data_IF_676821295374
#
_entry.id   IF_676821295374
#
_cell.length_a   1.000
_cell.length_b   1.000
_cell.length_c   1.000
_cell.angle_alpha   90.00
_cell.angle_beta   90.00
_cell.angle_gamma   90.00
#
_symmetry.space_group_name_H-M   'P 1'
#
loop_
_entity.id
_entity.type
_entity.pdbx_description
1 polymer ?
#
# COMPACT_ATOMS: atom_id res chain seq x y z
N UNK A 1 -1.99 15.83 -5.26
CA UNK A 1 -1.02 14.76 -5.28
C UNK A 1 -2.07 13.31 -5.51
N UNK A 2 -1.36 12.25 -6.29
CA UNK A 2 -1.94 11.00 -6.62
C UNK A 2 -1.14 9.95 -5.77
N UNK A 3 -2.29 8.78 -5.46
CA UNK A 3 -2.32 7.92 -5.58
C UNK A 3 -2.32 6.40 -6.22
N UNK A 4 -1.19 5.77 -6.99
CA UNK A 4 -1.44 4.18 -7.56
C UNK A 4 -2.70 3.71 -6.06
N UNK A 5 -3.40 2.80 -6.78
CA UNK A 5 -4.14 1.73 -5.56
C UNK A 5 -3.18 1.37 -5.08
N UNK A 6 -3.39 0.74 -3.77
CA UNK A 6 -2.73 -0.03 -2.27
C UNK A 6 -2.90 -1.31 -2.91
N UNK A 7 -1.96 -2.05 -2.70
CA UNK A 7 -1.56 -3.48 -3.56
C UNK A 7 -2.92 -4.40 -2.50
N UNK A 8 -3.52 -5.46 -2.57
CA UNK A 8 -4.12 -6.36 -1.76
C UNK A 8 -3.15 -7.10 -1.86
N UNK A 9 -2.85 -8.11 -0.62
CA UNK A 9 -2.04 -9.17 -0.60
C UNK A 9 -2.12 -10.71 -1.59
N UNK A 10 -0.99 -11.18 -2.36
CA UNK A 10 -1.05 -11.98 -3.47
C UNK A 10 0.73 -12.26 -3.27
N UNK A 11 0.75 -13.39 -2.95
CA UNK A 11 1.54 -14.23 -2.53
C UNK A 11 2.35 -14.85 -4.14
N UNK A 12 3.91 -14.93 -3.74
CA UNK A 12 4.53 -16.00 -4.85
C UNK A 12 5.58 -16.43 -4.17
N UNK A 13 5.20 -17.75 -3.56
CA UNK A 13 5.76 -18.42 -2.16
C UNK A 13 5.74 -17.37 -1.00
N UNK A 14 7.11 -17.12 -0.79
CA UNK A 14 7.04 -16.46 0.69
C UNK A 14 6.75 -15.04 0.55
N UNK A 15 7.03 -14.22 -1.01
CA UNK A 15 7.54 -12.80 -0.90
C UNK A 15 6.08 -12.51 -1.52
N UNK A 16 5.40 -11.21 -1.32
CA UNK A 16 4.25 -10.55 -1.86
C UNK A 16 4.49 -9.88 -2.95
N UNK A 17 4.02 -10.32 -4.00
CA UNK A 17 3.63 -8.94 -5.17
C UNK A 17 2.48 -8.47 -5.64
N UNK A 18 2.86 -7.85 -6.56
CA UNK A 18 1.44 -6.98 -7.18
C UNK A 18 0.95 -7.30 -7.68
N UNK A 19 -0.45 -6.93 -7.29
CA UNK A 19 -1.80 -7.34 -7.92
C UNK A 19 -2.60 -6.31 -7.97
N UNK A 20 -3.05 -5.28 -8.75
CA UNK A 20 -3.75 -4.16 -8.49
C UNK A 20 -3.65 -3.56 -10.00
N UNK A 21 -4.64 -3.13 -11.36
CA UNK A 21 -4.42 -2.11 -12.28
C UNK A 21 -4.64 -0.74 -12.39
N UNK A 22 -4.81 -0.56 -13.04
CA UNK A 22 -4.72 1.25 -13.24
C UNK A 22 -3.47 2.15 -12.31
N UNK A 23 -2.35 1.72 -12.28
CA UNK A 23 -1.05 2.02 -12.16
C UNK A 23 -0.58 2.99 -13.17
N UNK A 24 -1.04 2.53 -14.57
CA UNK A 24 -0.35 3.39 -15.84
C UNK A 24 -1.18 4.70 -15.94
N UNK A 25 -2.32 4.52 -15.41
CA UNK A 25 -3.54 6.05 -15.86
C UNK A 25 -3.53 6.35 -14.39
N UNK A 26 -3.03 6.29 -13.76
CA UNK A 26 -2.71 7.03 -12.00
C UNK A 26 -1.77 7.87 -12.38
N UNK A 27 -0.61 7.44 -13.11
CA UNK A 27 1.05 7.57 -13.71
C UNK A 27 0.55 9.03 -14.51
N UNK A 28 0.38 8.48 -15.30
CA UNK A 28 -0.15 9.36 -16.77
C UNK A 28 -0.93 10.46 -16.62
N UNK A 29 -2.30 11.00 -14.93
CA UNK A 29 -2.77 11.72 -15.11
C UNK A 29 -1.97 12.60 -13.76
N UNK A 30 -0.76 11.66 -13.31
CA UNK A 30 -0.20 12.84 -12.32
C UNK A 30 0.53 13.48 -13.46
N UNK A 31 1.59 12.91 -14.63
CA UNK A 31 2.35 13.95 -15.82
C UNK A 31 1.44 14.56 -16.30
N UNK A 32 0.26 14.45 -16.30
CA UNK A 32 -0.48 15.56 -17.68
C UNK A 32 -1.06 16.85 -16.66
N UNK A 33 -1.27 16.21 -15.28
CA UNK A 33 -1.08 17.67 -14.32
C UNK A 33 -0.20 18.32 -13.50
N UNK A 34 0.85 17.56 -13.71
CA UNK A 34 2.11 18.07 -12.96
C UNK A 34 1.67 17.80 -11.43
N UNK A 35 0.81 16.69 -11.00
CA UNK A 35 0.49 16.09 -9.59
C UNK A 35 1.69 15.02 -9.33
N UNK A 36 2.58 15.25 -8.01
CA UNK A 36 2.90 13.97 -7.37
C UNK A 36 2.71 12.72 -7.59
N UNK A 37 3.12 11.56 -7.78
CA UNK A 37 2.57 10.32 -7.28
C UNK A 37 3.16 9.75 -6.42
N UNK A 38 2.35 8.93 -5.75
CA UNK A 38 3.06 8.17 -4.56
C UNK A 38 2.38 6.56 -5.18
N UNK A 39 3.46 5.70 -5.30
CA UNK A 39 3.20 4.61 -5.68
C UNK A 39 2.98 3.69 -4.33
N UNK A 40 2.02 3.90 -3.98
CA UNK A 40 1.22 3.14 -2.77
C UNK A 40 1.51 1.55 -3.54
N UNK A 41 0.84 1.25 -4.14
CA UNK A 41 1.10 -0.12 -4.91
C UNK A 41 2.40 -0.85 -4.68
N UNK A 42 3.61 -0.43 -4.89
CA UNK A 42 5.03 -0.91 -4.84
C UNK A 42 5.24 -0.50 -3.23
N UNK A 43 4.49 0.45 -2.95
CA UNK A 43 4.88 0.41 -1.17
C UNK A 43 4.26 -0.32 -0.31
N UNK A 44 3.15 -1.09 -0.67
CA UNK A 44 2.22 -1.60 0.05
C UNK A 44 2.75 -3.13 -0.48
N UNK A 45 2.76 -3.26 -0.69
CA UNK A 45 3.60 -4.88 -1.32
C UNK A 45 4.76 -5.15 -0.72
N UNK A 46 5.86 -4.44 -0.43
CA UNK A 46 7.18 -3.91 0.15
C UNK A 46 6.79 -3.94 1.70
N UNK A 47 5.65 -3.52 1.98
CA UNK A 47 5.50 -3.06 3.54
C UNK A 47 5.02 -4.84 3.44
N UNK A 48 4.14 -5.59 3.11
CA UNK A 48 3.93 -6.77 3.13
C UNK A 48 4.65 -7.40 3.47
N UNK A 49 5.59 -8.00 2.65
CA UNK A 49 7.17 -8.26 2.59
C UNK A 49 8.12 -8.12 3.93
N UNK A 50 8.02 -7.20 4.52
CA UNK A 50 8.69 -6.68 5.50
C UNK A 50 7.87 -7.67 6.84
N UNK A 51 7.04 -7.33 6.71
CA UNK A 51 5.56 -7.97 7.74
C UNK A 51 5.44 -9.75 7.53
N UNK A 52 6.37 -10.04 6.29
CA UNK A 52 6.10 -11.28 5.97
C UNK A 52 5.24 -12.20 6.13
N UNK A 53 3.68 -11.23 5.77
CA UNK A 53 2.22 -11.83 5.46
C UNK A 53 1.88 -12.56 4.48
N UNK A 54 3.30 -13.26 3.46
CA UNK A 54 3.56 -14.32 2.55
C UNK A 54 3.96 -15.37 3.38
N UNK A 55 4.13 -16.82 3.31
CA UNK A 55 2.57 -17.34 2.05
C UNK A 55 1.32 -16.61 3.02
N UNK A 56 0.31 -16.77 1.94
CA UNK A 56 -1.21 -16.22 2.53
C UNK A 56 -2.06 -17.35 1.99
N UNK A 57 -2.99 -18.44 3.48
CA UNK A 57 -3.47 -19.37 2.60
C UNK A 57 -4.84 -19.33 3.02
N UNK A 58 -5.62 -17.78 2.73
CA UNK A 58 -6.50 -17.16 2.38
C UNK A 58 -7.87 -16.65 3.32
N UNK A 59 -7.08 -17.47 4.97
CA UNK A 59 -7.34 -17.08 5.74
C UNK A 59 -7.51 -16.18 6.36
N UNK A 60 -8.39 -14.94 6.87
CA UNK A 60 -8.67 -13.48 7.15
C UNK A 60 -9.21 -13.54 8.52
N UNK A 61 -9.95 -14.73 8.60
CA UNK A 61 -10.52 -14.82 10.29
C UNK A 61 -9.12 -14.88 11.41
N UNK A 62 -7.93 -15.05 10.92
CA UNK A 62 -6.95 -15.15 11.91
C UNK A 62 -5.26 -14.77 11.24
N UNK A 63 -4.18 -15.11 12.33
CA UNK A 63 -2.84 -14.79 11.70
C UNK A 63 -2.85 -13.58 11.58
N UNK A 64 -1.20 -13.51 10.94
CA UNK A 64 -0.71 -11.75 10.81
C UNK A 64 -1.45 -11.32 9.59
N UNK A 65 -2.51 -12.11 8.50
CA UNK A 65 -2.89 -11.48 7.50
C UNK A 65 -4.27 -11.14 7.80
N UNK A 66 -5.12 -11.75 8.86
CA UNK A 66 -6.37 -11.39 9.73
C UNK A 66 -6.28 -10.71 10.67
N UNK A 67 -5.30 -10.56 10.96
CA UNK A 67 -4.57 -9.08 11.64
C UNK A 67 -4.56 -8.21 11.55
N UNK A 68 -4.17 -8.15 10.11
CA UNK A 68 -3.69 -6.70 8.90
C UNK A 68 -4.83 -6.22 8.25
N UNK A 69 -5.94 -7.09 7.27
CA UNK A 69 -6.22 -7.00 6.83
C UNK A 69 -7.98 -7.14 7.56
N UNK A 70 -9.32 -6.85 7.00
CA UNK A 70 -10.54 -7.26 7.10
C UNK A 70 -10.89 -8.55 6.36
N UNK A 71 -11.95 -9.09 7.35
CA UNK A 71 -12.74 -10.29 7.01
C UNK A 71 -13.54 -9.95 5.40
N UNK A 72 -13.23 -8.98 4.97
CA UNK A 72 -13.78 -8.98 3.61
C UNK A 72 -12.74 -9.15 2.48
N UNK A 73 -11.44 -9.12 2.90
CA UNK A 73 -10.66 -9.50 2.11
C UNK A 73 -10.08 -8.48 1.21
N UNK A 74 -10.23 -7.28 1.75
CA UNK A 74 -9.89 -5.73 0.61
C UNK A 74 -9.58 -4.65 1.56
N UNK A 75 -10.31 -4.84 2.98
CA UNK A 75 -10.07 -3.33 3.73
C UNK A 75 -9.00 -3.85 5.08
N UNK A 76 -8.55 -3.06 5.31
CA UNK A 76 -7.34 -2.90 6.25
C UNK A 76 -8.10 -3.23 7.84
N UNK A 77 -7.40 -3.82 8.87
CA UNK A 77 -8.32 -3.44 10.05
C UNK A 77 -7.74 -2.04 10.31
N UNK A 78 -8.03 -1.42 11.57
CA UNK A 78 -7.35 0.10 11.98
C UNK A 78 -6.38 0.39 12.33
N UNK A 79 -5.93 -0.75 13.03
CA UNK A 79 -4.44 -0.48 13.10
C UNK A 79 -3.72 -0.58 11.91
N UNK A 80 -3.98 -1.46 11.06
CA UNK A 80 -3.00 -1.26 9.71
C UNK A 80 -2.99 -0.62 8.80
N UNK A 81 -4.14 -0.10 8.91
CA UNK A 81 -4.38 1.54 8.06
C UNK A 81 -3.61 2.38 8.59
N UNK A 82 -3.69 2.34 9.91
CA UNK A 82 -2.06 3.39 10.56
C UNK A 82 -0.74 2.88 10.11
N UNK A 83 -0.66 1.95 9.39
CA UNK A 83 0.54 1.38 9.29
C UNK A 83 0.80 1.52 7.70
N UNK A 84 -0.23 1.36 6.50
CA UNK A 84 -0.32 2.29 5.53
C UNK A 84 -0.31 3.64 5.72
N UNK A 85 -0.61 4.36 6.48
CA UNK A 85 -0.84 5.78 6.51
C UNK A 85 1.05 6.37 6.40
N UNK A 86 1.38 5.58 7.70
CA UNK A 86 3.09 5.94 7.96
C UNK A 86 3.60 5.70 6.79
N UNK A 87 3.10 4.44 5.66
CA UNK A 87 4.04 4.55 4.44
C UNK A 87 4.22 5.49 3.58
N UNK A 88 2.47 6.29 3.70
CA UNK A 88 2.13 7.37 2.96
C UNK A 88 2.78 8.54 3.60
N UNK A 89 3.45 8.60 4.68
CA UNK A 89 4.04 9.89 5.35
C UNK A 89 4.59 10.24 4.83
N UNK A 90 5.74 8.71 5.19
CA UNK A 90 7.12 8.57 4.97
C UNK A 90 8.12 9.04 3.41
N UNK A 91 6.65 8.56 2.63
CA UNK A 91 6.77 8.54 0.61
C UNK A 91 6.95 10.02 0.88
N UNK A 92 5.51 11.13 1.25
CA UNK A 92 5.75 12.13 1.37
C UNK A 92 6.90 13.11 1.75
N UNK A 93 7.29 12.68 2.58
CA UNK A 93 8.77 13.56 2.96
C UNK A 93 10.14 12.83 1.91
N UNK A 94 10.26 11.66 1.89
CA UNK A 94 10.92 10.97 0.58
C UNK A 94 11.18 11.09 -0.55
N UNK A 95 10.09 11.92 -1.24
CA UNK A 95 9.69 12.40 -2.47
C UNK A 95 9.39 14.41 -2.31
N UNK A 96 9.46 14.79 -1.24
CA UNK A 96 9.91 16.24 -0.84
C UNK A 96 8.37 16.79 -1.77
N UNK A 97 7.38 15.95 -1.07
CA UNK A 97 5.88 16.51 -1.45
C UNK A 97 5.46 17.48 -0.74
N UNK A 98 5.19 18.71 -0.74
CA UNK A 98 5.01 19.96 -0.24
C UNK A 98 4.07 18.88 1.52
N UNK A 99 2.93 18.67 0.69
CA UNK A 99 2.59 18.16 2.26
C UNK A 99 2.94 17.85 3.18
N UNK A 100 4.28 17.36 3.10
CA UNK A 100 4.87 16.64 4.20
C UNK A 100 5.30 17.87 5.30
N UNK A 101 5.35 19.19 4.77
CA UNK A 101 5.56 19.97 5.60
C UNK A 101 4.19 20.37 6.72
N UNK A 102 3.34 19.24 6.51
CA UNK A 102 2.54 19.10 7.66
C UNK A 102 2.45 17.87 8.65
N UNK A 103 2.91 17.56 8.23
CA UNK A 103 3.37 16.45 9.27
C UNK A 103 4.11 16.47 10.77
N UNK A 104 3.22 15.91 11.59
CA UNK A 104 4.18 15.88 13.11
C UNK A 104 5.11 15.26 13.28
#
# INVERSE_FOLDING_TARGET
>A
MLLTPVAAITCSGSTAVGNRGFLSPTTAAGTATGAPVIDLHKLSYTLYDTLKLCPDNGDYSKGAVGAFFCNDHTHFEAADADQIARVVAKALRDQKIGLAGYLK
#
